data_IF_428296431144
#
_entry.id   IF_428296431144
#
_cell.length_a   1.000
_cell.length_b   1.000
_cell.length_c   1.000
_cell.angle_alpha   90.00
_cell.angle_beta   90.00
_cell.angle_gamma   90.00
#
_symmetry.space_group_name_H-M   'P 1'
#
loop_
_entity.id
_entity.type
_entity.pdbx_description
1 polymer ?
#
# COMPACT_ATOMS: atom_id res chain seq x y z
N UNK A 1 41.12 0.97 9.07
CA UNK A 1 40.17 2.25 9.73
C UNK A 1 39.13 2.63 8.81
N UNK A 2 39.52 3.15 7.92
CA UNK A 2 38.82 3.82 7.08
C UNK A 2 37.46 2.71 6.67
N UNK A 3 38.07 1.41 5.70
CA UNK A 3 36.80 0.49 5.81
C UNK A 3 36.30 -0.16 6.44
N UNK A 4 36.50 -0.56 7.89
CA UNK A 4 35.59 -0.87 8.92
C UNK A 4 34.91 0.37 9.50
N UNK A 5 34.81 1.93 9.38
CA UNK A 5 33.70 2.89 9.50
C UNK A 5 33.22 3.17 8.25
N UNK A 6 32.83 2.56 7.07
CA UNK A 6 32.17 2.63 6.42
C UNK A 6 31.33 1.33 5.92
N UNK A 7 31.78 0.06 6.63
CA UNK A 7 30.77 -0.73 6.83
C UNK A 7 29.96 -0.74 8.20
N UNK A 8 30.43 0.16 9.23
CA UNK A 8 29.36 -0.08 10.34
C UNK A 8 28.56 1.03 10.08
N UNK A 9 28.56 2.32 9.31
CA UNK A 9 27.78 2.91 8.77
C UNK A 9 26.64 1.85 7.51
N UNK A 10 26.89 1.85 7.16
CA UNK A 10 26.29 0.58 6.37
C UNK A 10 24.99 0.14 6.86
N UNK A 11 25.76 -1.03 8.10
CA UNK A 11 24.61 -2.02 9.18
C UNK A 11 23.55 -0.94 9.86
N UNK A 12 24.43 0.00 10.04
CA UNK A 12 23.35 1.07 10.83
C UNK A 12 22.46 1.85 9.90
N UNK A 13 22.67 1.94 8.94
CA UNK A 13 21.80 2.48 7.37
C UNK A 13 20.52 1.26 7.05
N UNK A 14 20.99 0.46 6.82
CA UNK A 14 19.71 -0.65 6.58
C UNK A 14 19.06 -0.77 7.44
N UNK A 15 19.81 -0.96 8.90
CA UNK A 15 19.11 -1.10 9.99
C UNK A 15 17.73 0.15 10.71
N UNK A 16 18.10 0.95 10.13
CA UNK A 16 17.38 2.32 10.31
C UNK A 16 16.41 2.06 9.45
N UNK A 17 16.92 2.03 8.33
CA UNK A 17 15.17 1.82 7.01
C UNK A 17 14.59 0.27 7.32
N UNK A 18 15.51 -0.34 8.26
CA UNK A 18 14.55 -1.71 8.73
C UNK A 18 13.54 -1.03 9.66
N UNK A 19 13.95 -0.79 10.96
CA UNK A 19 13.01 0.25 11.69
C UNK A 19 11.90 1.01 11.57
N UNK A 20 12.73 2.17 10.33
CA UNK A 20 11.48 3.10 9.80
C UNK A 20 10.13 2.52 9.38
N UNK A 21 10.47 1.82 8.12
CA UNK A 21 9.56 0.66 7.42
C UNK A 21 8.46 -0.77 8.49
N UNK A 22 9.36 -0.46 10.05
CA UNK A 22 8.60 -2.10 10.49
C UNK A 22 7.13 -1.34 10.78
N UNK A 23 5.77 -2.29 10.30
CA UNK A 23 4.49 -1.99 11.08
C UNK A 23 4.50 -2.08 12.10
N UNK A 24 5.44 -2.47 13.09
CA UNK A 24 4.58 -2.66 14.62
C UNK A 24 4.44 -2.27 14.82
N UNK A 25 3.59 -2.58 15.59
CA UNK A 25 2.07 -2.11 16.22
C UNK A 25 1.04 -0.80 15.53
N UNK A 26 0.68 -1.14 14.64
CA UNK A 26 -0.57 -0.04 14.07
C UNK A 26 -1.23 -0.23 14.90
N UNK A 27 -2.06 1.67 15.65
CA UNK A 27 -2.62 1.67 16.29
C UNK A 27 -3.50 2.55 15.83
N UNK A 28 -4.79 2.77 14.95
CA UNK A 28 -5.42 3.60 14.99
C UNK A 28 -4.99 4.43 13.85
N UNK A 29 -3.84 3.80 13.06
CA UNK A 29 -3.73 4.64 11.74
C UNK A 29 -4.82 4.51 10.50
N UNK A 30 -5.48 3.28 10.77
CA UNK A 30 -6.39 3.53 9.83
C UNK A 30 -7.48 4.14 10.02
N UNK A 31 -8.04 4.72 11.18
CA UNK A 31 -8.80 5.93 11.49
C UNK A 31 -7.73 7.16 11.47
N UNK A 32 -6.62 7.34 11.97
CA UNK A 32 -6.40 8.57 11.43
C UNK A 32 -5.81 9.06 10.02
N UNK A 33 -6.29 7.98 9.13
CA UNK A 33 -5.95 8.02 7.61
C UNK A 33 -7.17 8.63 7.02
N UNK A 34 -8.53 8.16 7.89
CA UNK A 34 -9.75 8.93 7.56
C UNK A 34 -10.04 10.01 8.16
N UNK A 35 -9.75 10.20 9.61
CA UNK A 35 -9.91 11.72 10.07
C UNK A 35 -8.87 12.69 9.13
N UNK A 36 -7.80 12.20 8.41
CA UNK A 36 -6.86 13.29 7.91
C UNK A 36 -7.86 13.75 6.47
N UNK A 37 -8.32 12.56 5.82
CA UNK A 37 -9.17 12.76 4.45
C UNK A 37 -10.25 13.86 5.10
N UNK A 38 -10.94 13.16 5.88
CA UNK A 38 -12.60 13.90 6.57
C UNK A 38 -11.85 15.32 6.76
N UNK A 39 -11.05 15.71 7.57
CA UNK A 39 -10.70 17.03 7.84
C UNK A 39 -10.21 18.20 6.75
N UNK A 40 -9.56 17.57 5.61
CA UNK A 40 -9.36 18.42 4.44
C UNK A 40 -9.86 18.35 3.75
N UNK A 41 -11.41 17.75 3.68
CA UNK A 41 -12.80 18.06 3.20
C UNK A 41 -13.86 18.92 3.94
N UNK A 42 -13.30 19.36 5.22
CA UNK A 42 -13.72 20.37 5.87
C UNK A 42 -14.43 21.66 5.23
N UNK A 43 -15.68 21.92 5.55
CA UNK A 43 -16.21 22.96 5.10
C UNK A 43 -15.52 24.17 6.06
N UNK A 44 -16.02 25.85 5.78
CA UNK A 44 -15.71 26.66 7.19
C UNK A 44 -16.50 26.59 8.30
N UNK A 45 -17.51 25.85 7.92
CA UNK A 45 -18.41 26.15 9.44
C UNK A 45 -18.48 24.49 10.19
N UNK A 46 -17.72 23.48 9.29
CA UNK A 46 -17.59 22.43 9.62
C UNK A 46 -16.30 21.97 10.10
N UNK A 47 -16.32 20.85 11.43
CA UNK A 47 -14.90 20.09 11.44
C UNK A 47 -14.93 19.14 11.01
N UNK A 48 -15.77 18.28 9.81
CA UNK A 48 -15.24 17.34 9.58
C UNK A 48 -15.98 17.16 8.38
N UNK A 49 -15.58 16.95 7.06
CA UNK A 49 -16.59 16.50 5.72
C UNK A 49 -16.87 15.37 5.58
N UNK A 50 -17.31 14.99 4.38
CA UNK A 50 -17.70 14.24 4.64
C UNK A 50 -17.34 12.90 2.99
N UNK A 51 -17.71 11.26 3.39
CA UNK A 51 -17.05 10.20 2.60
C UNK A 51 -18.31 9.57 2.17
N UNK A 52 -19.16 9.95 0.57
CA UNK A 52 -20.72 9.72 -0.20
C UNK A 52 -20.00 8.44 -0.26
N UNK A 53 -21.44 8.00 -0.08
CA UNK A 53 -21.27 6.25 -0.89
C UNK A 53 -20.97 5.76 -1.94
N UNK A 54 -20.82 7.01 -3.19
CA UNK A 54 -20.50 7.05 -4.10
C UNK A 54 -19.26 6.39 -4.27
N UNK A 55 -18.39 6.92 -3.72
CA UNK A 55 -16.63 7.25 -3.06
C UNK A 55 -16.59 5.64 -2.85
N UNK A 56 -17.31 5.32 -1.84
CA UNK A 56 -17.06 3.91 -1.52
C UNK A 56 -17.33 2.92 -2.33
N UNK A 57 -18.60 3.11 -3.46
CA UNK A 57 -18.83 2.08 -4.50
C UNK A 57 -17.61 2.22 -5.30
N UNK A 58 -17.29 3.35 -5.62
CA UNK A 58 -15.95 3.68 -6.73
C UNK A 58 -14.65 2.62 -6.37
N UNK A 59 -14.47 3.14 -5.14
CA UNK A 59 -13.46 2.06 -4.88
C UNK A 59 -13.29 0.53 -4.97
N UNK A 60 -14.89 0.42 -4.24
CA UNK A 60 -15.14 -0.76 -4.81
C UNK A 60 -14.88 -1.35 -6.05
N UNK A 61 -15.57 -0.79 -7.08
CA UNK A 61 -15.98 -0.98 -8.57
C UNK A 61 -14.75 -1.28 -9.16
N UNK A 62 -13.40 -0.02 -8.37
CA UNK A 62 -11.74 -0.13 -9.05
C UNK A 62 -11.13 -1.55 -8.79
N UNK A 63 -11.12 -2.22 -7.16
CA UNK A 63 -11.11 -3.13 -6.57
C UNK A 63 -10.93 -4.12 -7.71
N UNK A 64 -12.72 -4.39 -7.91
CA UNK A 64 -13.34 -5.34 -8.80
C UNK A 64 -12.33 -5.15 -10.16
N UNK A 65 -12.31 -4.41 -10.57
CA UNK A 65 -11.94 -4.04 -12.20
C UNK A 65 -10.51 -4.72 -12.22
N UNK A 66 -9.56 -4.38 -10.85
CA UNK A 66 -8.49 -4.95 -10.85
C UNK A 66 -8.53 -7.09 -11.16
N UNK A 67 -9.50 -7.56 -10.10
CA UNK A 67 -9.64 -8.70 -10.57
C UNK A 67 -10.34 -9.03 -12.08
N UNK A 68 -11.20 -8.18 -12.70
CA UNK A 68 -11.13 -8.48 -14.19
C UNK A 68 -10.25 -8.38 -14.95
N UNK A 69 -9.46 -7.24 -15.22
CA UNK A 69 -7.81 -7.29 -15.28
C UNK A 69 -7.20 -8.77 -15.37
N UNK A 70 -6.95 -8.93 -14.13
CA UNK A 70 -6.12 -10.54 -13.52
C UNK A 70 -6.69 -11.15 -14.66
N UNK A 71 -8.43 -11.43 -14.49
CA UNK A 71 -9.18 -12.83 -15.24
C UNK A 71 -9.13 -12.18 -16.85
N UNK A 72 -8.74 -11.31 -17.44
CA UNK A 72 -8.44 -11.25 -19.34
C UNK A 72 -6.44 -11.54 -19.14
N UNK A 73 -6.09 -11.57 -18.30
CA UNK A 73 -4.66 -11.82 -17.73
C UNK A 73 -4.03 -13.27 -18.37
N UNK A 74 -4.99 -14.12 -17.21
CA UNK A 74 -4.94 -15.41 -16.87
C UNK A 74 -5.63 -15.99 -17.27
N UNK A 75 -6.79 -16.24 -17.84
CA UNK A 75 -8.17 -16.16 -18.55
C UNK A 75 -8.80 -16.88 -19.46
N UNK A 76 -9.49 -17.29 -20.34
CA UNK A 76 -9.07 -19.10 -20.19
C UNK A 76 -7.77 -19.52 -20.09
N UNK A 77 -7.10 -20.29 -19.15
CA UNK A 77 -5.88 -20.72 -19.05
C UNK A 77 -5.21 -21.46 -20.55
N UNK A 78 -5.94 -21.77 -20.80
CA UNK A 78 -5.28 -22.73 -22.42
C UNK A 78 -4.88 -21.52 -23.70
N UNK A 79 -5.43 -20.22 -23.13
CA UNK A 79 -5.21 -19.29 -24.26
C UNK A 79 -3.97 -18.39 -23.43
N UNK A 80 -3.51 -18.48 -22.15
CA UNK A 80 -2.57 -17.50 -21.31
C UNK A 80 -1.71 -18.60 -20.48
N UNK A 81 -1.27 -20.35 -21.52
CA UNK A 81 -0.10 -20.64 -20.73
C UNK A 81 0.84 -20.54 -20.04
N UNK A 82 1.64 -19.36 -20.94
CA UNK A 82 2.33 -18.93 -20.67
C UNK A 82 2.95 -18.27 -19.22
N UNK A 83 1.33 -16.97 -19.10
CA UNK A 83 1.38 -16.09 -18.29
C UNK A 83 0.66 -17.04 -16.99
N UNK A 84 -0.26 -17.75 -16.82
CA UNK A 84 -0.95 -18.44 -15.82
C UNK A 84 0.32 -19.40 -15.42
N UNK A 85 1.39 -20.08 -15.56
CA UNK A 85 2.25 -20.70 -15.64
C UNK A 85 3.55 -20.08 -14.86
N UNK A 86 3.94 -18.98 -15.10
CA UNK A 86 4.50 -17.92 -14.58
C UNK A 86 4.05 -17.36 -13.24
N UNK A 87 3.13 -16.96 -13.02
CA UNK A 87 1.72 -16.19 -12.42
C UNK A 87 2.01 -17.28 -11.12
N UNK A 88 1.89 -18.53 -11.83
CA UNK A 88 1.52 -20.08 -10.49
C UNK A 88 2.53 -19.90 -9.62
N UNK A 89 4.30 -20.17 -10.92
CA UNK A 89 5.52 -20.32 -10.38
C UNK A 89 5.75 -19.14 -9.23
N UNK A 90 5.05 -18.27 -9.85
CA UNK A 90 5.74 -16.65 -9.08
C UNK A 90 4.95 -17.17 -7.66
N UNK A 91 3.78 -17.52 -7.18
CA UNK A 91 2.82 -18.01 -6.35
C UNK A 91 3.47 -19.22 -5.34
N UNK A 92 4.16 -19.62 -5.89
CA UNK A 92 5.19 -21.32 -5.56
C UNK A 92 3.64 -22.62 -5.73
N UNK A 93 2.87 -22.65 -6.57
CA UNK A 93 1.84 -23.21 -6.92
C UNK A 93 1.15 -23.25 -5.49
N UNK A 94 1.21 -22.14 -5.05
CA UNK A 94 -0.03 -22.48 -4.04
C UNK A 94 -1.27 -21.53 -4.12
N UNK A 95 -2.32 -22.14 -4.27
CA UNK A 95 -3.80 -21.62 -4.57
C UNK A 95 -4.24 -20.52 -3.24
N UNK A 96 -3.76 -20.59 -2.16
CA UNK A 96 -3.59 -19.34 -1.01
C UNK A 96 -2.84 -18.06 -1.40
N UNK A 97 -1.67 -18.54 -1.91
CA UNK A 97 -0.69 -17.31 -2.48
C UNK A 97 -1.00 -16.45 -3.51
N UNK A 98 -1.83 -16.99 -4.49
CA UNK A 98 -2.89 -17.32 -5.92
C UNK A 98 -3.65 -16.18 -5.80
N UNK A 99 -4.45 -16.37 -4.31
CA UNK A 99 -5.22 -15.60 -4.11
C UNK A 99 -4.82 -14.13 -3.37
N UNK A 100 -4.20 -14.32 -2.52
CA UNK A 100 -3.28 -13.53 -1.56
C UNK A 100 -2.81 -11.89 -2.76
N UNK A 101 -2.37 -12.83 -3.81
CA UNK A 101 -1.59 -12.20 -4.66
C UNK A 101 -2.65 -11.57 -6.27
N UNK A 102 -3.74 -11.87 -6.17
CA UNK A 102 -4.91 -11.61 -6.46
C UNK A 102 -5.56 -10.65 -6.21
N UNK A 103 -5.60 -10.34 -4.85
CA UNK A 103 -6.21 -9.35 -3.62
C UNK A 103 -5.25 -8.30 -3.58
N UNK A 104 -3.94 -8.23 -3.62
CA UNK A 104 -2.97 -7.51 -3.71
C UNK A 104 -3.08 -6.56 -4.82
N UNK A 105 -3.22 -7.26 -6.32
CA UNK A 105 -2.85 -6.72 -7.35
C UNK A 105 -4.36 -5.54 -7.24
N UNK A 106 -5.50 -5.83 -7.48
CA UNK A 106 -6.66 -5.36 -7.39
C UNK A 106 -6.53 -4.10 -6.18
N UNK A 107 -6.41 -4.50 -4.80
CA UNK A 107 -6.64 -3.33 -4.17
C UNK A 107 -5.33 -2.33 -4.80
N UNK A 108 -3.94 -2.70 -4.71
CA UNK A 108 -3.29 -1.86 -5.71
C UNK A 108 -3.59 -0.81 -6.41
N UNK A 109 -4.18 -1.92 -7.49
CA UNK A 109 -4.83 -1.06 -8.35
C UNK A 109 -6.14 0.19 -7.85
N UNK A 110 -6.90 -0.07 -7.23
CA UNK A 110 -7.95 0.89 -6.22
C UNK A 110 -6.92 2.05 -6.28
N UNK A 111 -5.96 1.49 -5.29
CA UNK A 111 -5.08 2.81 -4.61
C UNK A 111 -4.23 4.18 -5.74
N UNK A 112 -4.34 3.09 -6.37
CA UNK A 112 -3.54 4.24 -8.01
C UNK A 112 -4.59 4.90 -8.49
N UNK A 113 -5.66 3.97 -8.75
CA UNK A 113 -6.39 4.66 -9.99
C UNK A 113 -7.60 5.84 -9.18
N UNK A 114 -8.59 5.22 -7.96
CA UNK A 114 -9.66 5.95 -7.49
C UNK A 114 -9.37 7.24 -7.09
N UNK A 115 -10.14 8.55 -7.22
CA UNK A 115 -9.68 10.17 -7.04
C UNK A 115 -9.51 10.12 -5.30
N UNK A 116 -10.07 9.10 -4.57
CA UNK A 116 -9.61 9.65 -3.52
C UNK A 116 -8.83 8.18 -2.39
N UNK A 117 -7.68 8.23 -3.09
CA UNK A 117 -6.85 6.78 -2.76
C UNK A 117 -6.05 6.67 -0.94
N UNK A 118 -6.80 7.93 0.05
CA UNK A 118 -6.94 7.35 1.15
C UNK A 118 -7.84 6.76 1.56
N UNK A 119 -8.99 6.44 0.69
CA UNK A 119 -9.88 5.50 1.56
C UNK A 119 -9.41 4.14 1.04
N UNK A 120 -9.06 3.90 0.22
CA UNK A 120 -8.31 2.22 0.10
C UNK A 120 -7.08 1.95 0.90
N UNK A 121 -6.52 3.16 0.87
CA UNK A 121 -5.51 3.28 1.93
C UNK A 121 -5.71 3.03 3.36
N UNK A 122 -6.66 3.26 4.07
CA UNK A 122 -7.06 3.22 5.39
C UNK A 122 -7.92 1.82 5.65
N UNK A 123 -8.50 0.94 4.06
CA UNK A 123 -8.91 -0.04 4.17
C UNK A 123 -7.54 -1.21 4.09
N UNK A 124 -6.38 -0.63 3.79
CA UNK A 124 -5.50 -1.74 3.86
C UNK A 124 -4.70 -1.60 5.45
N UNK A 125 -4.89 -0.25 6.03
CA UNK A 125 -4.34 -0.06 7.06
C UNK A 125 -5.28 -0.98 8.12
N UNK A 126 -6.42 -1.02 8.16
CA UNK A 126 -7.50 -1.46 8.76
C UNK A 126 -7.16 -2.73 9.35
N UNK A 127 -6.73 -3.87 7.79
CA UNK A 127 -6.63 -5.16 7.48
C UNK A 127 -5.34 -5.84 7.80
N UNK A 128 -4.41 -4.57 7.94
CA UNK A 128 -3.28 -5.11 8.87
C UNK A 128 -3.17 -4.86 10.43
N UNK A 129 -4.09 -3.71 10.90
CA UNK A 129 -4.28 -3.25 11.82
C UNK A 129 -4.89 -4.65 13.08
N UNK A 130 -5.94 -5.40 12.17
CA UNK A 130 -7.29 -6.45 12.60
C UNK A 130 -6.11 -8.07 13.04
N UNK A 131 -4.94 -7.60 12.80
CA UNK A 131 -3.63 -8.87 12.76
C UNK A 131 -4.49 -10.49 13.28
N UNK A 132 -4.44 -11.23 12.79
CA UNK A 132 -4.81 -13.07 13.09
C UNK A 132 -6.11 -13.50 13.38
N UNK A 133 -7.22 -12.68 13.83
CA UNK A 133 -8.44 -13.06 14.20
C UNK A 133 -9.18 -13.70 13.23
N UNK A 134 -8.61 -14.45 12.22
CA UNK A 134 -8.69 -15.00 11.23
C UNK A 134 -8.73 -14.28 10.01
N UNK A 135 -6.84 -15.14 9.55
CA UNK A 135 -6.50 -14.79 8.31
C UNK A 135 -6.80 -14.98 7.13
N UNK A 136 -7.79 -14.01 6.35
CA UNK A 136 -8.05 -13.79 5.00
C UNK A 136 -7.42 -13.69 4.33
N UNK A 137 -7.01 -14.32 2.97
CA UNK A 137 -6.26 -13.80 1.81
C UNK A 137 -5.96 -12.57 1.78
N UNK A 138 -7.32 -12.00 2.15
CA UNK A 138 -7.17 -10.20 1.97
C UNK A 138 -6.68 -9.73 2.57
N UNK A 139 -6.38 -10.23 4.45
CA UNK A 139 -5.68 -9.71 5.37
C UNK A 139 -4.10 -9.54 5.31
N UNK A 140 -3.59 -11.17 4.46
CA UNK A 140 -2.73 -11.29 4.56
C UNK A 140 -1.83 -10.43 3.14
N UNK A 141 -2.76 -10.25 1.94
CA UNK A 141 -2.26 -9.67 0.65
C UNK A 141 -2.45 -7.85 1.39
N UNK A 142 -3.03 -7.43 1.94
CA UNK A 142 -3.10 -5.91 2.26
C UNK A 142 -1.58 -5.70 3.40
N UNK A 143 -1.28 -6.50 4.15
CA UNK A 143 -0.34 -5.92 5.23
C UNK A 143 1.04 -6.48 4.39
N UNK A 144 1.03 -7.20 3.34
CA UNK A 144 2.52 -7.70 2.78
C UNK A 144 2.31 -5.74 1.39
N UNK A 145 1.17 -5.62 0.96
CA UNK A 145 0.68 -4.20 -0.01
C UNK A 145 1.09 -3.09 0.78
N UNK A 146 0.86 -2.64 2.76
CA UNK A 146 1.80 -2.24 3.18
C UNK A 146 2.91 -2.12 3.10
N UNK A 147 3.61 -2.87 3.76
CA UNK A 147 5.10 -3.36 3.50
C UNK A 147 6.00 -2.63 2.44
N UNK A 148 5.36 -3.23 1.31
CA UNK A 148 5.83 -2.61 0.12
C UNK A 148 5.34 -1.39 -0.51
N UNK A 149 4.28 -0.56 -0.08
CA UNK A 149 3.87 0.52 -0.14
C UNK A 149 5.07 1.55 0.76
N UNK A 150 5.25 1.14 2.05
CA UNK A 150 6.07 1.85 2.36
C UNK A 150 7.66 1.89 2.47
N UNK A 151 8.28 0.61 2.00
CA UNK A 151 9.43 0.85 0.86
C UNK A 151 9.14 1.67 -0.15
N UNK A 152 8.44 1.87 -0.94
CA UNK A 152 8.50 2.62 -2.22
C UNK A 152 8.16 4.11 -1.76
N UNK A 153 7.42 4.53 -0.28
CA UNK A 153 7.32 5.79 -0.07
C UNK A 153 9.00 6.11 0.62
N UNK A 154 9.91 5.41 1.35
CA UNK A 154 10.64 5.52 1.98
C UNK A 154 12.33 5.67 0.70
N UNK A 155 12.07 5.00 -0.50
CA UNK A 155 12.76 5.26 -1.68
C UNK A 155 12.40 6.57 -2.19
N UNK A 156 10.63 6.73 -2.40
CA UNK A 156 10.50 8.00 -2.76
C UNK A 156 10.95 9.39 -1.85
N UNK A 157 10.84 9.29 -0.68
CA UNK A 157 11.56 10.34 0.68
C UNK A 157 13.24 10.36 0.54
N UNK A 158 14.08 9.73 0.12
CA UNK A 158 15.43 9.66 -0.29
C UNK A 158 15.41 10.55 -1.66
N UNK A 159 14.70 9.78 -2.63
CA UNK A 159 14.85 10.73 -4.16
C UNK A 159 14.34 12.23 -3.62
N UNK A 160 13.32 12.51 -3.42
CA UNK A 160 12.30 14.05 -3.42
C UNK A 160 12.24 14.44 -1.85
N UNK A 161 13.10 14.81 -0.86
CA UNK A 161 13.23 14.93 0.22
C UNK A 161 12.45 16.18 0.19
N UNK A 162 12.52 17.24 -0.20
CA UNK A 162 11.48 18.86 -0.49
C UNK A 162 10.03 18.20 -0.38
N UNK A 163 9.85 17.29 -0.58
CA UNK A 163 8.21 16.94 -1.85
C UNK A 163 7.74 16.12 -0.06
N UNK A 164 8.14 15.17 0.49
CA UNK A 164 7.96 14.81 1.61
C UNK A 164 8.27 15.38 2.86
N UNK A 165 8.57 16.97 3.10
CA UNK A 165 9.21 17.51 4.26
C UNK A 165 8.24 17.92 5.13
N UNK A 166 7.49 17.06 5.92
CA UNK A 166 6.32 16.88 6.34
C UNK A 166 6.22 15.16 7.34
N UNK A 167 7.35 14.43 6.49
CA UNK A 167 7.53 13.20 7.49
C UNK A 167 8.60 13.46 7.83
N UNK A 168 8.76 13.03 9.28
CA UNK A 168 9.85 12.80 10.43
C UNK A 168 10.36 11.76 9.57
N UNK A 169 11.39 11.80 9.13
CA UNK A 169 12.25 10.37 8.62
C UNK A 169 13.03 9.84 10.38
N UNK A 170 12.77 10.35 11.19
CA UNK A 170 13.37 9.73 12.57
C UNK A 170 12.14 8.34 13.20
N UNK A 171 11.35 8.80 12.41
CA UNK A 171 9.97 8.21 12.79
C UNK A 171 9.65 6.85 12.27
N UNK A 172 8.91 5.74 12.36
CA UNK A 172 8.16 5.07 11.54
C UNK A 172 6.87 5.70 10.74
N UNK A 173 7.38 4.77 9.42
CA UNK A 173 6.80 5.70 8.20
C UNK A 173 4.75 5.00 8.53
N UNK A 174 4.50 4.17 9.13
CA UNK A 174 3.24 3.31 9.08
C UNK A 174 2.21 4.79 10.06
N UNK A 175 2.86 5.13 11.05
CA UNK A 175 2.34 5.87 11.79
C UNK A 175 2.19 7.07 11.02
N UNK A 176 2.85 7.37 9.99
CA UNK A 176 2.84 9.04 9.51
C UNK A 176 1.72 9.32 8.16
N UNK A 177 1.48 7.85 7.96
CA UNK A 177 0.85 7.86 6.62
C UNK A 177 -0.35 9.27 6.31
N UNK A 178 -1.12 9.29 7.32
CA UNK A 178 -1.96 10.35 7.66
C UNK A 178 -1.55 11.47 7.05
N UNK A 179 -0.56 12.18 7.29
CA UNK A 179 0.17 13.55 6.33
C UNK A 179 0.09 13.54 4.83
N UNK A 180 0.00 12.39 4.50
CA UNK A 180 0.47 12.35 2.91
C UNK A 180 -1.13 12.57 2.56
N UNK A 181 -0.78 13.71 1.20
CA UNK A 181 -2.25 14.30 0.46
C UNK A 181 -2.31 12.88 -0.38
N UNK A 182 -3.70 13.15 -1.15
CA UNK A 182 -4.52 12.30 -2.03
C UNK A 182 -3.63 11.90 -3.26
N UNK A 183 -2.56 12.91 -3.92
CA UNK A 183 -1.51 12.88 -5.01
C UNK A 183 -0.58 12.23 -4.57
N UNK A 184 0.33 12.28 -3.18
CA UNK A 184 1.27 11.31 -2.58
C UNK A 184 1.09 10.08 -2.66
N UNK A 185 0.07 9.90 -2.34
CA UNK A 185 -0.29 8.41 -1.68
C UNK A 185 -0.70 7.70 -3.24
N UNK A 186 -1.23 8.64 -4.11
CA UNK A 186 -1.66 7.97 -5.52
C UNK A 186 -0.10 7.96 -6.01
N UNK A 187 0.54 8.54 -5.83
CA UNK A 187 1.83 8.57 -6.45
C UNK A 187 2.87 7.72 -6.18
N UNK A 188 2.72 6.88 -5.09
CA UNK A 188 4.08 5.82 -4.02
C UNK A 188 3.24 4.84 -4.59
N UNK A 189 1.62 4.62 -4.62
CA UNK A 189 0.91 3.14 -5.28
C UNK A 189 1.42 3.22 -7.03
N UNK A 190 1.24 4.40 -7.34
CA UNK A 190 2.05 4.18 -8.97
C UNK A 190 2.94 3.57 -9.19
N UNK A 191 3.80 4.17 -8.56
CA UNK A 191 5.53 3.65 -8.42
C UNK A 191 5.81 2.71 -7.71
N UNK A 192 4.49 1.85 -7.35
CA UNK A 192 4.73 0.43 -6.80
C UNK A 192 4.01 -0.57 -7.82
N UNK A 193 3.04 -0.12 -8.25
CA UNK A 193 2.07 -0.41 -9.27
C UNK A 193 3.23 -0.69 -10.81
N UNK A 194 3.68 0.23 -10.92
CA UNK A 194 5.06 0.21 -12.05
C UNK A 194 5.59 -0.93 -11.62
N UNK A 195 6.29 -0.91 -10.88
CA UNK A 195 7.21 -1.95 -10.37
C UNK A 195 6.42 -3.46 -10.45
N UNK A 196 5.40 -3.85 -9.50
CA UNK A 196 4.84 -4.86 -9.37
C UNK A 196 3.64 -5.57 -10.89
N UNK A 197 3.42 -4.56 -11.67
CA UNK A 197 2.35 -5.16 -12.62
C UNK A 197 2.77 -4.71 -13.98
N UNK A 198 3.83 -4.05 -14.34
CA UNK A 198 4.55 -3.76 -15.70
C UNK A 198 5.80 -4.50 -15.80
#
# INVERSE_FOLDING_TARGET
AVRAHALDRGLDGDARARARRAGAALHGEALRVRLAHLRDRAGAEVLLGETTLDELVLVTATHEEGHLCDRARFLPIWKHLGAAFAFALECGFSPARIQEELEYRAQLTALAEVPEPRIPLAQILDAAESGSNGVTPHASAYARLLDDLLQVLDEAIEREPGRFATIDRDRTLAHQLHVLGAEDVRRVARILAKKKLG
#
